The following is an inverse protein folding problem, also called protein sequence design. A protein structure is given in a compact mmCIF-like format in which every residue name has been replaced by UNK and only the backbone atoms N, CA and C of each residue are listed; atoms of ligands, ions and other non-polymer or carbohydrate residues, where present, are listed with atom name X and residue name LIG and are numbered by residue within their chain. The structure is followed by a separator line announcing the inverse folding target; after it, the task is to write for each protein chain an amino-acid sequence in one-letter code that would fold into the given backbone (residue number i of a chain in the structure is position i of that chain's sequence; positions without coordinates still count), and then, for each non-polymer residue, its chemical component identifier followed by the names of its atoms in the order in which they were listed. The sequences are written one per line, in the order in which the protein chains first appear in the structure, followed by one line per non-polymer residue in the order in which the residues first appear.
data_IF_553513921602
#
_entry.id   IF_553513921602
#
_cell.length_a   1.000
_cell.length_b   1.000
_cell.length_c   1.000
_cell.angle_alpha   90.00
_cell.angle_beta   90.00
_cell.angle_gamma   90.00
#
_symmetry.space_group_name_H-M   'P 1'
#
loop_
_entity.id
_entity.type
_entity.pdbx_description
1 polymer ?
#
# COMPACT_ATOMS: atom_id res chain seq x y z
N UNK A 1 1.04 1.72 -0.21
CA UNK A 1 2.27 1.11 -0.06
C UNK A 1 2.59 -0.38 -0.07
N UNK A 2 3.25 -1.01 -1.08
CA UNK A 2 3.37 -2.64 -0.74
C UNK A 2 4.68 -2.59 0.46
N UNK A 3 4.09 -2.58 2.25
CA UNK A 3 5.31 -1.98 2.52
C UNK A 3 6.03 -3.78 2.57
N UNK A 4 7.35 -3.23 2.89
CA UNK A 4 8.84 -4.37 2.60
C UNK A 4 8.43 -4.76 3.99
N UNK A 5 7.91 -6.22 3.87
CA UNK A 5 8.21 -7.46 4.74
C UNK A 5 9.54 -7.63 4.12
N UNK A 6 9.96 -8.16 5.43
CA UNK A 6 11.31 -9.00 5.68
C UNK A 6 11.96 -9.80 4.72
N UNK A 7 12.04 -9.59 3.19
CA UNK A 7 12.18 -10.61 2.23
C UNK A 7 12.34 -9.77 0.89
N UNK A 8 13.73 -10.21 0.39
CA UNK A 8 14.08 -9.74 -1.06
C UNK A 8 12.92 -10.18 -1.46
N UNK A 9 11.57 -9.87 -2.03
CA UNK A 9 11.51 -9.48 -3.20
C UNK A 9 11.77 -9.14 -4.50
N UNK A 10 12.24 -10.06 -5.34
CA UNK A 10 13.28 -9.77 -6.43
C UNK A 10 11.72 -8.97 -7.20
N UNK A 11 12.33 -7.71 -7.87
CA UNK A 11 11.35 -6.81 -8.28
C UNK A 11 11.36 -7.48 -9.79
N UNK A 12 11.82 -8.37 -10.23
CA UNK A 12 11.87 -8.76 -11.72
C UNK A 12 10.65 -10.10 -12.10
N UNK A 13 9.81 -10.08 -10.96
CA UNK A 13 9.05 -11.08 -10.76
C UNK A 13 7.48 -10.87 -10.03
N UNK A 14 7.06 -9.87 -10.65
CA UNK A 14 6.03 -9.87 -10.01
C UNK A 14 4.78 -9.83 -11.04
N UNK A 15 3.77 -10.76 -11.02
CA UNK A 15 2.81 -11.10 -12.17
C UNK A 15 1.83 -10.65 -11.98
N UNK A 16 0.99 -9.72 -12.75
CA UNK A 16 -0.60 -9.52 -12.81
C UNK A 16 -1.11 -11.02 -13.75
N UNK A 17 -2.08 -11.48 -12.58
CA UNK A 17 -2.88 -12.71 -13.22
C UNK A 17 -4.03 -12.25 -13.65
N UNK A 18 -5.05 -11.28 -12.98
CA UNK A 18 -6.17 -10.80 -12.75
C UNK A 18 -6.36 -9.90 -13.20
N UNK A 19 -6.27 -9.08 -14.30
CA UNK A 19 -6.61 -7.40 -14.43
C UNK A 19 -8.15 -6.77 -14.84
N UNK A 20 -8.68 -6.38 -14.58
CA UNK A 20 -9.79 -5.56 -15.36
C UNK A 20 -9.79 -4.04 -14.93
N UNK A 21 -9.88 -3.66 -16.47
CA UNK A 21 -9.93 -1.99 -16.17
C UNK A 21 -11.37 -1.51 -16.42
N UNK A 22 -11.85 -0.62 -15.61
CA UNK A 22 -13.31 0.31 -16.86
C UNK A 22 -12.20 1.10 -16.78
N UNK A 23 -12.35 1.77 -18.46
CA UNK A 23 -11.97 3.17 -18.71
C UNK A 23 -13.66 4.10 -19.13
N UNK A 24 -13.04 5.13 -18.63
CA UNK A 24 -14.20 6.23 -18.93
C UNK A 24 -13.75 7.30 -20.15
N UNK A 25 -14.61 8.17 -20.53
CA UNK A 25 -14.84 9.10 -21.54
C UNK A 25 -13.77 9.81 -22.15
N UNK A 26 -12.82 9.67 -21.03
CA UNK A 26 -11.51 10.92 -20.84
C UNK A 26 -10.49 10.14 -21.20
N UNK A 27 -10.23 8.83 -21.20
CA UNK A 27 -9.17 7.90 -21.42
C UNK A 27 -8.55 7.48 -19.84
N UNK A 28 -9.55 7.85 -18.83
CA UNK A 28 -8.85 7.51 -17.74
C UNK A 28 -9.81 6.02 -16.89
N UNK A 29 -8.90 5.39 -15.98
CA UNK A 29 -9.69 4.06 -15.38
C UNK A 29 -10.37 4.79 -14.39
N UNK A 30 -11.61 4.24 -14.59
CA UNK A 30 -12.84 4.75 -13.73
C UNK A 30 -13.07 3.47 -13.12
N UNK A 31 -12.65 2.24 -12.91
CA UNK A 31 -12.91 1.47 -12.23
C UNK A 31 -10.91 0.11 -12.66
N UNK A 32 -10.35 -0.17 -11.39
CA UNK A 32 -9.57 -0.41 -11.83
C UNK A 32 -9.10 -2.50 -10.56
N UNK A 33 -8.99 -3.67 -11.08
CA UNK A 33 -8.89 -4.16 -10.07
C UNK A 33 -7.67 -5.08 -11.07
N UNK A 34 -6.87 -5.81 -9.56
CA UNK A 34 -6.25 -6.79 -10.00
C UNK A 34 -5.52 -7.89 -9.00
N UNK A 35 -5.11 -8.85 -9.39
CA UNK A 35 -4.48 -9.91 -8.43
C UNK A 35 -3.18 -9.94 -9.04
N UNK A 36 -1.88 -9.62 -8.19
CA UNK A 36 -0.81 -9.96 -8.05
C UNK A 36 0.06 -10.80 -7.69
N UNK A 37 0.74 -11.77 -8.11
CA UNK A 37 1.40 -12.69 -7.74
C UNK A 37 3.16 -12.68 -7.32
N UNK A 38 3.73 -12.74 -6.07
CA UNK A 38 5.20 -12.48 -5.80
C UNK A 38 5.35 -13.51 -5.84
N UNK A 39 7.19 -13.85 -5.91
CA UNK A 39 8.14 -14.67 -5.98
C UNK A 39 7.67 -15.41 -4.97
N UNK A 40 7.37 -15.38 -3.44
CA UNK A 40 7.33 -15.81 -2.66
C UNK A 40 6.15 -16.22 -2.25
N UNK A 41 5.16 -16.43 -3.21
CA UNK A 41 3.57 -17.30 -3.26
C UNK A 41 2.65 -15.86 -2.79
N UNK A 42 3.26 -14.72 -2.03
CA UNK A 42 2.50 -14.24 -1.63
C UNK A 42 1.74 -13.37 -2.82
N UNK A 43 0.58 -13.11 -2.41
CA UNK A 43 -0.60 -12.60 -3.33
C UNK A 43 -1.39 -11.21 -3.14
N UNK A 44 -1.05 -10.43 -3.45
CA UNK A 44 -1.86 -9.05 -3.48
C UNK A 44 -3.57 -8.89 -4.00
N UNK A 45 -4.89 -8.69 -3.46
CA UNK A 45 -5.62 -8.35 -4.57
C UNK A 45 -5.99 -6.80 -4.31
N UNK A 46 -5.86 -5.90 -5.32
CA UNK A 46 -5.82 -4.82 -5.10
C UNK A 46 -7.34 -3.87 -5.57
N UNK A 47 -8.07 -2.57 -5.59
CA UNK A 47 -9.07 -2.46 -6.45
C UNK A 47 -9.15 -0.87 -5.96
N UNK A 48 -9.40 -0.57 -7.13
CA UNK A 48 -9.31 0.92 -6.82
C UNK A 48 -10.28 1.96 -7.72
N UNK A 49 -11.92 2.27 -7.40
CA UNK A 49 -13.04 2.63 -8.48
C UNK A 49 -13.69 4.10 -8.02
N UNK A 50 -13.31 4.54 -9.06
CA UNK A 50 -14.61 6.24 -8.72
C UNK A 50 -16.10 5.93 -8.67
N UNK A 51 -16.73 4.69 -9.48
CA UNK A 51 -17.99 4.72 -9.72
C UNK A 51 -18.76 4.08 -8.01
N UNK A 52 -17.99 3.14 -7.52
CA UNK A 52 -18.52 1.71 -6.49
C UNK A 52 -17.83 2.85 -5.50
N UNK A 53 -18.46 2.35 -4.37
CA UNK A 53 -17.66 2.69 -3.05
C UNK A 53 -17.46 1.47 -2.39
N UNK A 54 -16.17 1.30 -2.58
CA UNK A 54 -15.27 0.06 -2.05
C UNK A 54 -15.04 0.30 -0.44
N UNK A 55 -15.03 -0.52 0.30
CA UNK A 55 -14.56 -0.71 1.13
C UNK A 55 -13.04 0.24 1.81
N UNK A 56 -13.06 0.67 2.43
CA UNK A 56 -11.32 2.06 2.77
C UNK A 56 -10.63 0.64 3.60
N UNK A 57 -10.65 -0.75 3.73
CA UNK A 57 -9.56 -1.20 4.29
C UNK A 57 -8.34 -1.82 3.56
N UNK A 58 -7.23 -2.42 4.46
CA UNK A 58 -6.40 -3.22 4.02
C UNK A 58 -6.52 -4.69 5.08
N UNK A 59 -6.51 -6.05 4.11
CA UNK A 59 -6.56 -7.18 4.88
C UNK A 59 -5.25 -7.87 4.56
N UNK A 60 -4.97 -8.68 5.34
CA UNK A 60 -3.05 -9.71 5.46
C UNK A 60 -3.84 -10.54 6.26
N UNK A 61 -3.70 -11.50 5.44
CA UNK A 61 -4.39 -12.95 5.84
C UNK A 61 -2.77 -14.03 5.72
N UNK A 62 -2.28 -14.44 7.02
CA UNK A 62 -1.63 -15.62 6.97
C UNK A 62 -2.37 -16.70 7.18
N UNK A 63 -0.97 -17.64 7.30
CA UNK A 63 -1.85 -19.33 7.89
C UNK A 63 -2.46 -19.39 8.91
N UNK A 64 -2.62 -18.90 10.04
CA UNK A 64 -3.01 -18.56 10.90
C UNK A 64 -3.94 -17.80 11.58
N UNK A 65 -4.37 -16.28 11.01
CA UNK A 65 -4.76 -15.38 11.12
C UNK A 65 -4.67 -14.18 10.09
N UNK A 66 -5.68 -13.30 10.07
CA UNK A 66 -5.84 -12.06 9.25
C UNK A 66 -5.54 -11.13 10.53
N UNK A 67 -5.31 -9.80 9.94
CA UNK A 67 -5.29 -8.43 10.39
C UNK A 67 -6.06 -7.72 9.65
N UNK A 68 -7.03 -6.79 9.98
CA UNK A 68 -7.67 -5.79 9.07
C UNK A 68 -7.55 -4.41 9.46
N UNK A 69 -7.11 -3.74 8.49
CA UNK A 69 -6.50 -2.24 8.74
C UNK A 69 -8.15 -1.37 8.27
N UNK A 70 -8.18 -0.80 9.10
CA UNK A 70 -9.37 -0.03 8.30
C UNK A 70 -9.18 1.24 7.98
N UNK A 71 -9.82 2.26 7.01
CA UNK A 71 -8.70 3.37 7.13
C UNK A 71 -7.32 3.65 6.76
N UNK A 72 -6.83 2.44 5.82
CA UNK A 72 -5.56 2.15 5.60
C UNK A 72 -4.89 3.71 4.72
N UNK A 73 -5.81 4.18 4.07
CA UNK A 73 -5.36 5.06 3.09
C UNK A 73 -5.94 6.73 3.04
N UNK A 74 -6.72 6.88 4.54
CA UNK A 74 -7.31 7.83 4.76
C UNK A 74 -6.56 8.81 5.58
N UNK A 75 -7.10 10.24 5.65
CA UNK A 75 -6.92 10.80 7.10
C UNK A 75 -7.89 10.42 8.38
N UNK A 76 -8.49 8.95 8.34
CA UNK A 76 -9.38 9.13 9.43
C UNK A 76 -8.87 8.01 10.28
N UNK A 77 -8.91 8.60 11.48
CA UNK A 77 -8.83 7.34 12.25
C UNK A 77 -8.37 5.78 12.21
N UNK A 78 -7.59 5.51 12.45
CA UNK A 78 -7.09 3.94 11.46
C UNK A 78 -7.62 3.00 12.80
N UNK A 79 -8.07 1.35 12.37
CA UNK A 79 -8.52 0.48 13.69
C UNK A 79 -7.64 -0.60 13.10
N UNK A 80 -6.82 -1.12 14.12
CA UNK A 80 -6.15 -2.60 14.13
C UNK A 80 -7.14 -3.71 14.27
N UNK A 81 -7.96 -4.18 13.47
CA UNK A 81 -8.74 -5.73 13.81
C UNK A 81 -7.74 -7.12 14.15
N UNK A 82 -7.89 -7.50 14.70
CA UNK A 82 -7.34 -8.79 15.10
C UNK A 82 -8.14 -9.98 16.13
N UNK A 83 -7.94 -11.19 15.29
CA UNK A 83 -9.14 -11.85 15.76
C UNK A 83 -10.58 -11.25 16.33
N UNK A 84 -11.25 -10.07 15.74
CA UNK A 84 -12.44 -9.72 16.09
C UNK A 84 -12.51 -8.75 17.43
N UNK A 85 -11.33 -8.37 18.00
CA UNK A 85 -10.74 -7.67 18.53
C UNK A 85 -10.46 -6.28 17.50
N UNK A 86 -11.37 -5.36 18.38
CA UNK A 86 -10.55 -3.56 17.62
C UNK A 86 -9.75 -3.00 18.95
N UNK A 87 -8.38 -2.87 18.29
CA UNK A 87 -7.75 -1.86 18.94
C UNK A 87 -7.26 -0.73 18.09
N UNK A 88 -7.96 0.73 18.76
CA UNK A 88 -7.42 1.82 18.11
C UNK A 88 -6.08 2.67 18.40
N UNK A 89 -5.80 2.78 17.00
CA UNK A 89 -4.13 3.33 16.76
C UNK A 89 -3.95 4.68 17.76
N UNK A 90 -3.27 4.85 18.89
CA UNK A 90 -3.10 6.49 19.00
C UNK A 90 -2.43 7.07 18.25
N UNK A 91 -2.58 8.38 17.97
CA UNK A 91 -1.78 9.06 17.27
C UNK A 91 -1.14 10.13 17.70
N UNK A 92 0.40 10.27 17.79
CA UNK A 92 1.10 11.17 18.04
C UNK A 92 1.18 12.97 17.62
N UNK A 93 0.61 12.65 16.75
CA UNK A 93 0.00 13.92 15.76
C UNK A 93 -1.09 14.53 15.62
N UNK A 94 -1.75 14.94 15.28
CA UNK A 94 -3.67 15.31 14.83
C UNK A 94 -3.12 15.44 13.10
N UNK A 95 -2.13 15.72 12.91
CA UNK A 95 -1.96 15.77 11.37
C UNK A 95 -1.18 14.39 10.67
N UNK A 96 -1.74 14.09 10.27
CA UNK A 96 -1.12 12.41 9.54
C UNK A 96 0.28 12.82 8.69
N UNK A 97 0.39 13.77 8.01
CA UNK A 97 1.64 14.59 7.11
C UNK A 97 2.71 14.64 8.17
N UNK A 98 2.14 14.91 9.67
CA UNK A 98 3.50 15.60 9.94
C UNK A 98 4.36 13.96 10.43
N UNK A 99 3.81 13.05 10.38
CA UNK A 99 5.28 11.54 11.01
C UNK A 99 6.08 11.77 9.68
N UNK A 100 5.70 12.13 8.36
CA UNK A 100 6.52 12.12 7.09
C UNK A 100 7.28 13.31 7.44
N UNK A 101 7.07 14.90 7.99
CA UNK A 101 7.66 15.73 7.99
C UNK A 101 8.90 15.35 9.15
N UNK A 102 8.23 14.57 10.20
CA UNK A 102 9.18 14.65 11.29
C UNK A 102 10.44 13.34 10.97
N UNK A 103 9.99 12.47 10.13
CA UNK A 103 10.95 11.50 9.42
C UNK A 103 11.86 12.30 8.49
N UNK A 104 11.42 12.88 7.64
CA UNK A 104 12.48 13.66 6.86
C UNK A 104 13.52 14.83 7.95
N UNK A 105 12.70 15.57 8.95
CA UNK A 105 13.51 16.52 9.51
C UNK A 105 14.32 15.30 10.14
N UNK A 106 14.21 14.12 10.95
CA UNK A 106 15.40 13.77 11.67
C UNK A 106 16.17 12.90 10.21
N UNK A 107 15.82 12.76 9.68
CA UNK A 107 16.98 12.46 8.33
C UNK A 107 18.05 13.72 8.39
N UNK A 108 18.03 14.67 7.74
CA UNK A 108 17.98 15.63 7.73
C UNK A 108 19.31 16.21 9.02
N UNK A 109 18.73 16.14 10.12
CA UNK A 109 19.33 16.41 10.99
C UNK A 109 20.36 15.50 11.65
N UNK A 110 20.58 14.38 10.69
CA UNK A 110 21.52 13.02 11.43
C UNK A 110 22.41 13.09 9.81
N UNK A 111 22.17 13.65 8.70
CA UNK A 111 23.01 14.36 7.49
C UNK A 111 22.81 13.12 7.09
N UNK A 112 22.23 12.30 6.91
CA UNK A 112 21.23 11.17 6.42
C UNK A 112 20.64 11.35 4.79
N UNK A 113 20.80 9.99 3.94
CA UNK A 113 20.10 10.60 3.07
C UNK A 113 19.16 9.34 2.58
N UNK A 114 18.40 8.62 3.51
CA UNK A 114 17.55 7.41 3.39
C UNK A 114 16.78 7.62 4.83
N UNK A 115 15.66 7.69 4.59
CA UNK A 115 14.72 7.73 6.39
C UNK A 115 14.77 6.17 6.15
N UNK A 116 14.92 5.54 7.74
CA UNK A 116 14.80 4.19 8.17
C UNK A 116 13.52 3.95 8.10
N UNK A 117 13.18 2.26 7.84
CA UNK A 117 11.48 1.94 8.00
C UNK A 117 10.44 2.71 8.99
N UNK A 118 9.79 3.09 9.01
CA UNK A 118 8.73 2.77 8.05
C UNK A 118 8.25 3.18 6.31
N UNK A 119 9.43 4.04 6.35
CA UNK A 119 9.08 5.27 5.01
C UNK A 119 9.73 3.77 3.68
N UNK A 120 9.44 4.51 2.55
CA UNK A 120 10.00 4.46 1.37
C UNK A 120 11.27 4.47 1.26
N UNK A 121 12.24 4.16 0.41
CA UNK A 121 12.94 4.84 0.05
C UNK A 121 13.16 5.05 -1.91
N UNK A 122 13.64 5.72 -2.38
CA UNK A 122 14.14 6.01 -3.76
C UNK A 122 13.62 4.63 -4.98
N UNK A 123 14.68 3.19 -4.22
CA UNK A 123 14.15 2.14 -5.09
C UNK A 123 13.42 1.84 -5.01
N UNK A 124 12.48 1.72 -3.74
CA UNK A 124 11.10 1.06 -3.36
C UNK A 124 9.89 1.79 -4.39
N UNK A 125 10.19 2.94 -4.48
CA UNK A 125 9.43 3.94 -4.78
C UNK A 125 9.52 3.62 -6.81
N UNK A 126 10.55 3.68 -7.13
CA UNK A 126 10.47 3.15 -8.76
C UNK A 126 10.27 1.70 -9.28
N UNK A 127 10.45 0.82 -7.74
CA UNK A 127 9.95 -0.28 -7.98
C UNK A 127 8.10 -0.13 -7.94
N UNK A 128 7.49 0.39 -7.41
CA UNK A 128 6.24 0.54 -6.55
C UNK A 128 5.99 1.25 -7.85
N UNK A 129 6.41 2.00 -8.95
CA UNK A 129 6.04 2.77 -10.39
C UNK A 129 6.40 1.62 -11.31
N UNK A 130 7.64 0.66 -11.67
CA UNK A 130 7.49 -0.45 -12.11
C UNK A 130 6.37 -0.93 -11.85
N UNK A 131 5.84 -1.54 -11.28
CA UNK A 131 4.17 -1.92 -11.21
C UNK A 131 3.24 -1.31 -11.33
N UNK A 132 3.01 -0.32 -11.38
CA UNK A 132 1.77 0.82 -12.00
C UNK A 132 2.12 1.44 -13.12
N UNK A 133 3.08 1.19 -14.00
CA UNK A 133 3.43 0.76 -15.72
C UNK A 133 3.11 -0.34 -16.10
N UNK A 134 3.26 -1.40 -15.09
CA UNK A 134 2.72 -3.10 -15.76
C UNK A 134 1.22 -2.73 -15.45
N UNK A 135 0.91 -2.44 -14.70
CA UNK A 135 -0.73 -2.27 -14.42
C UNK A 135 -1.48 -1.48 -15.67
N UNK A 136 -0.86 -0.68 -16.63
CA UNK A 136 -1.95 0.35 -17.19
C UNK A 136 -1.29 -0.94 -18.32
N UNK A 137 -2.84 -1.20 -18.44
CA UNK A 137 -3.17 -1.53 -20.39
C UNK A 137 -3.01 -0.58 -21.35
N UNK A 138 -1.26 -1.00 -22.09
CA UNK A 138 -1.41 -0.40 -23.29
C UNK A 138 -2.30 -1.12 -24.42
#
# INVERSE_FOLDING_TARGET
MLAKLKSNINKNKVIFKKKNIIMGETDVDLDGYAEIEFENYFKAKIGCSFQKDLDKFTKIEGSKKSIKLTNSWSNNQAQIMINSKTYDISNKFKNILSYEIEGISNMLEKGEYKIENPYMDRFETEFNISILEEWRIV
#
